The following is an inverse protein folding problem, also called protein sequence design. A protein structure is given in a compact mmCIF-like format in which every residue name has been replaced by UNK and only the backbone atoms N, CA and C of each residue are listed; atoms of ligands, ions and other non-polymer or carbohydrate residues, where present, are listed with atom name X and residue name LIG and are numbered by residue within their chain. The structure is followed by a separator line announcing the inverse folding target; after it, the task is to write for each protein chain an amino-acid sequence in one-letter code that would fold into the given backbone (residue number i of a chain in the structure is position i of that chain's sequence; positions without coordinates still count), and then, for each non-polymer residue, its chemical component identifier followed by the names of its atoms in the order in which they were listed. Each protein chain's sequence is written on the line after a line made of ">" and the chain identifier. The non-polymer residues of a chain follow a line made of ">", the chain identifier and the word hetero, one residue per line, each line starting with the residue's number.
data_IF_378058776100
#
_entry.id   IF_378058776100
#
_cell.length_a   1.000
_cell.length_b   1.000
_cell.length_c   1.000
_cell.angle_alpha   90.00
_cell.angle_beta   90.00
_cell.angle_gamma   90.00
#
_symmetry.space_group_name_H-M   'P 1'
#
loop_
_entity.id
_entity.type
_entity.pdbx_description
1 polymer ?
#
# COMPACT_ATOMS: atom_id res chain seq x y z
N UNK A 1 8.80 -1.00 3.58
CA UNK A 1 8.27 -2.01 4.91
C UNK A 1 9.28 -3.82 4.99
N UNK A 2 9.65 -3.85 5.53
CA UNK A 2 11.02 -5.14 5.13
C UNK A 2 10.47 -6.42 5.31
N UNK A 3 9.33 -6.91 6.03
CA UNK A 3 9.00 -8.46 6.29
C UNK A 3 7.58 -8.87 5.77
N UNK A 4 7.20 -9.13 4.95
CA UNK A 4 5.66 -9.30 4.60
C UNK A 4 4.99 -9.97 5.32
N UNK A 5 6.45 -11.10 6.27
CA UNK A 5 5.33 -12.16 7.23
C UNK A 5 4.78 -11.37 8.18
N UNK A 6 5.57 -10.88 8.59
CA UNK A 6 5.06 -9.73 9.91
C UNK A 6 3.46 -9.23 9.45
N UNK A 7 3.29 -8.46 7.99
CA UNK A 7 1.97 -7.94 8.12
C UNK A 7 1.05 -9.19 8.02
N UNK A 8 1.63 -10.54 7.49
CA UNK A 8 0.56 -11.53 7.28
C UNK A 8 0.17 -12.24 8.75
N UNK A 9 1.12 -12.08 9.64
CA UNK A 9 0.59 -12.26 11.20
C UNK A 9 -0.31 -11.17 11.69
N UNK A 10 0.11 -9.83 11.68
CA UNK A 10 -1.08 -8.82 12.03
C UNK A 10 -2.49 -8.61 11.41
N UNK A 11 -2.26 -8.96 10.33
CA UNK A 11 -3.91 -9.18 9.24
C UNK A 11 -4.58 -10.89 10.18
N UNK A 12 -3.69 -11.89 10.26
CA UNK A 12 -4.27 -13.02 10.75
C UNK A 12 -4.54 -12.98 12.05
N UNK A 13 -4.07 -12.08 12.92
CA UNK A 13 -4.32 -11.87 14.67
C UNK A 13 -5.62 -11.17 14.65
N UNK A 14 -5.68 -10.26 13.63
CA UNK A 14 -6.34 -8.91 13.76
C UNK A 14 -8.17 -9.51 13.12
N UNK A 15 -7.86 -10.49 12.21
CA UNK A 15 -8.82 -11.13 11.55
C UNK A 15 -9.54 -10.20 10.14
N UNK A 16 -8.35 -9.69 9.61
CA UNK A 16 -8.83 -8.60 8.69
C UNK A 16 -7.59 -9.40 7.53
N UNK A 17 -7.74 -8.62 6.63
CA UNK A 17 -7.05 -8.76 5.22
C UNK A 17 -5.90 -7.67 5.00
N UNK A 18 -5.03 -8.06 4.05
CA UNK A 18 -3.77 -6.96 3.51
C UNK A 18 -4.50 -6.38 2.62
N UNK A 19 -4.87 -4.64 2.89
CA UNK A 19 -5.47 -4.04 1.59
C UNK A 19 -4.95 -3.37 0.28
N UNK A 20 -3.09 -4.11 -0.17
CA UNK A 20 -2.52 -3.98 -1.00
C UNK A 20 -1.65 -3.32 -0.52
N UNK A 21 -0.43 -2.85 -1.81
CA UNK A 21 0.76 -2.53 -1.61
C UNK A 21 1.01 -0.70 -1.81
N UNK A 22 1.32 -0.51 -0.43
CA UNK A 22 1.64 1.62 -1.32
C UNK A 22 3.07 1.62 -1.48
N UNK A 23 3.45 2.96 -1.97
CA UNK A 23 5.03 3.39 -2.05
C UNK A 23 4.92 4.10 -1.01
N UNK A 24 6.15 3.75 -0.03
CA UNK A 24 6.25 4.25 1.08
C UNK A 24 7.43 5.22 1.12
N UNK A 25 8.49 4.72 1.28
CA UNK A 25 10.14 5.19 1.74
C UNK A 25 10.93 5.57 0.22
N UNK A 26 10.79 5.20 -0.86
CA UNK A 26 11.18 5.01 -2.43
C UNK A 26 9.75 5.80 -2.92
N UNK A 27 10.12 7.08 -4.37
CA UNK A 27 9.29 6.55 -5.61
C UNK A 27 9.27 5.57 -6.35
N UNK A 28 8.26 5.07 -7.41
CA UNK A 28 8.48 4.13 -8.17
C UNK A 28 9.79 4.62 -9.05
N UNK A 29 10.15 3.16 -10.22
CA UNK A 29 11.40 3.76 -11.74
C UNK A 29 10.42 4.36 -12.32
N UNK A 30 11.00 4.97 -12.65
CA UNK A 30 10.57 6.66 -13.83
C UNK A 30 9.83 5.96 -14.93
N UNK A 31 8.58 6.60 -14.78
CA UNK A 31 7.70 5.57 -16.06
C UNK A 31 6.63 4.93 -15.31
N UNK A 32 6.70 4.71 -13.60
CA UNK A 32 5.34 4.17 -13.55
C UNK A 32 4.58 5.53 -12.22
N UNK A 33 3.34 4.68 -11.79
CA UNK A 33 2.31 5.47 -11.32
C UNK A 33 2.92 6.31 -10.21
N UNK A 34 3.90 5.90 -9.70
CA UNK A 34 4.56 6.28 -8.27
C UNK A 34 5.97 7.06 -8.29
N UNK A 35 6.28 7.61 -9.73
CA UNK A 35 7.38 8.14 -10.16
C UNK A 35 7.62 9.30 -9.76
N UNK A 36 6.70 10.20 -9.25
CA UNK A 36 6.74 11.45 -8.57
C UNK A 36 6.10 11.56 -7.42
N UNK A 37 6.21 12.12 -6.36
CA UNK A 37 5.56 12.87 -4.86
C UNK A 37 4.15 12.95 -5.31
N UNK A 38 3.89 13.34 -6.56
CA UNK A 38 2.54 13.93 -6.82
C UNK A 38 1.72 11.87 -7.43
N UNK A 39 2.49 11.68 -8.28
CA UNK A 39 2.20 10.18 -8.55
C UNK A 39 2.10 9.36 -7.87
N UNK A 40 2.76 9.49 -6.50
CA UNK A 40 2.80 8.50 -5.39
C UNK A 40 1.44 8.79 -4.69
N UNK A 41 1.49 9.92 -4.41
CA UNK A 41 -0.14 10.23 -3.60
C UNK A 41 -1.27 9.74 -4.58
N UNK A 42 -1.32 9.98 -5.99
CA UNK A 42 -2.47 9.73 -6.26
C UNK A 42 -2.37 7.97 -6.79
N UNK A 43 -1.18 7.49 -6.70
CA UNK A 43 -1.55 5.97 -6.47
C UNK A 43 -1.99 5.26 -5.16
N UNK A 44 -1.39 5.85 -4.70
CA UNK A 44 -1.80 5.32 -2.03
C UNK A 44 -2.87 6.21 -2.17
N UNK A 45 -3.28 7.11 -2.51
CA UNK A 45 -4.99 7.63 -1.70
C UNK A 45 -6.01 6.86 -2.20
N UNK A 46 -6.31 6.78 -3.56
CA UNK A 46 -7.15 5.84 -4.11
C UNK A 46 -6.93 4.11 -3.42
N UNK A 47 -5.52 3.74 -3.35
CA UNK A 47 -5.45 2.25 -3.14
C UNK A 47 -6.05 1.84 -1.37
N UNK A 48 -5.71 3.28 -0.53
CA UNK A 48 -6.28 3.22 0.89
C UNK A 48 -7.97 3.04 0.75
N UNK A 49 -8.78 4.33 -0.04
CA UNK A 49 -10.12 4.61 0.28
C UNK A 49 -10.66 2.95 -0.46
N UNK A 50 -9.96 2.45 -1.45
CA UNK A 50 -10.52 1.12 -1.94
C UNK A 50 -10.28 0.06 -1.16
N UNK A 51 -9.34 -0.01 -0.20
CA UNK A 51 -9.07 -0.97 1.03
C UNK A 51 -10.22 -0.84 1.96
N UNK A 52 -10.38 0.05 2.82
CA UNK A 52 -11.67 0.52 3.53
C UNK A 52 -12.29 0.83 3.21
N UNK A 53 -13.28 0.89 1.82
CA UNK A 53 -14.40 0.74 1.30
C UNK A 53 -15.06 -0.79 1.40
N UNK A 54 -14.05 -1.81 1.20
CA UNK A 54 -14.27 -3.61 1.22
C UNK A 54 -14.41 -4.36 2.47
N UNK A 55 -13.93 -3.23 3.86
CA UNK A 55 -14.22 -3.33 5.10
C UNK A 55 -15.61 -2.68 5.36
#
# INVERSE_FOLDING_TARGET
>A
MSDPRLLKRVADEAGEVVGGTLYSDALALVGQPGDSYIGMFRYNVPALVAAMAKN
#
